data_IF_954683674954
#
_entry.id   IF_954683674954
#
_cell.length_a   1.000
_cell.length_b   1.000
_cell.length_c   1.000
_cell.angle_alpha   90.00
_cell.angle_beta   90.00
_cell.angle_gamma   90.00
#
_symmetry.space_group_name_H-M   'P 1'
#
loop_
_entity.id
_entity.type
_entity.pdbx_description
1 polymer ?
#
# COMPACT_ATOMS: atom_id res chain seq x y z
N UNK A 1 -10.61 -1.65 2.44
CA UNK A 1 -9.53 -1.42 3.59
C UNK A 1 -9.35 -2.95 4.24
N UNK A 2 -10.67 -3.52 4.52
CA UNK A 2 -11.04 -5.13 4.87
C UNK A 2 -9.87 -6.30 4.43
N UNK A 3 -9.69 -5.79 3.35
CA UNK A 3 -9.53 -6.81 2.37
C UNK A 3 -7.84 -6.96 2.36
N UNK A 4 -6.95 -5.82 2.76
CA UNK A 4 -5.79 -5.33 2.81
C UNK A 4 -5.45 -5.91 4.36
N UNK A 5 -4.14 -6.99 4.15
CA UNK A 5 -3.51 -7.35 5.58
C UNK A 5 -2.42 -6.16 6.00
N UNK A 6 -2.21 -5.40 6.84
CA UNK A 6 -1.14 -4.47 6.99
C UNK A 6 0.05 -4.91 7.87
N UNK A 7 -0.12 -6.12 8.83
CA UNK A 7 1.04 -6.61 9.75
C UNK A 7 1.12 -7.74 9.30
N UNK A 8 1.86 -8.28 8.34
CA UNK A 8 1.93 -9.56 7.61
C UNK A 8 3.67 -9.63 6.93
N UNK A 9 4.34 -10.00 6.77
CA UNK A 9 5.65 -10.73 6.96
C UNK A 9 5.53 -11.82 5.54
N UNK A 10 4.42 -12.40 5.06
CA UNK A 10 4.87 -13.52 4.30
C UNK A 10 4.07 -13.02 3.09
N UNK A 11 5.06 -13.47 2.23
CA UNK A 11 5.00 -13.35 0.33
C UNK A 11 3.86 -13.92 -0.41
N UNK A 12 2.81 -15.15 0.69
CA UNK A 12 1.17 -15.19 0.22
C UNK A 12 0.30 -14.07 -0.01
N UNK A 13 0.70 -13.12 1.38
CA UNK A 13 -0.19 -12.25 1.73
C UNK A 13 0.17 -11.18 1.29
N UNK A 14 1.37 -10.80 0.66
CA UNK A 14 2.09 -9.20 -0.41
C UNK A 14 1.01 -9.40 -1.86
N UNK A 15 0.94 -11.30 -2.07
CA UNK A 15 0.46 -11.08 -3.16
C UNK A 15 -0.80 -10.77 -3.18
N UNK A 16 -2.11 -11.38 -2.00
CA UNK A 16 -3.33 -11.06 -1.77
C UNK A 16 -3.49 -9.36 -2.02
N UNK A 17 -2.29 -8.73 -1.41
CA UNK A 17 -2.21 -7.18 -1.73
C UNK A 17 -2.34 -6.23 -2.52
N UNK A 18 -1.31 -7.36 -3.09
CA UNK A 18 -0.72 -6.62 -4.44
C UNK A 18 -2.22 -6.81 -5.53
N UNK A 19 -2.65 -8.28 -5.73
CA UNK A 19 -4.17 -8.73 -6.45
C UNK A 19 -5.31 -7.00 -6.39
N UNK A 20 -5.84 -6.52 -5.01
CA UNK A 20 -6.23 -5.45 -4.20
C UNK A 20 -5.83 -4.40 -5.84
N UNK A 21 -4.61 -4.22 -5.39
CA UNK A 21 -4.25 -3.56 -5.99
C UNK A 21 -4.11 -2.90 -7.69
N UNK A 22 -3.91 -4.15 -7.95
CA UNK A 22 -4.36 -4.62 -9.83
C UNK A 22 -6.08 -4.47 -10.11
N UNK A 23 -6.60 -4.68 -9.40
CA UNK A 23 -7.82 -4.43 -9.12
C UNK A 23 -8.43 -3.03 -9.36
N UNK A 24 -7.69 -2.33 -8.70
CA UNK A 24 -7.74 -1.09 -8.69
C UNK A 24 -7.49 -0.29 -10.31
N UNK A 25 -6.32 -0.71 -10.49
CA UNK A 25 -5.70 -0.22 -11.41
C UNK A 25 -6.47 -0.18 -12.72
N UNK A 26 -7.15 -2.05 -12.71
CA UNK A 26 -8.12 -1.77 -13.94
C UNK A 26 -9.48 -0.75 -13.55
N UNK A 27 -9.73 -0.98 -12.59
CA UNK A 27 -11.18 -0.30 -12.35
C UNK A 27 -10.51 1.62 -12.84
N UNK A 28 -9.52 2.44 -12.56
CA UNK A 28 -9.12 3.38 -13.04
C UNK A 28 -8.36 3.57 -14.00
N UNK A 29 -8.58 2.04 -15.19
CA UNK A 29 -7.66 2.61 -16.28
C UNK A 29 -6.51 2.72 -16.08
N UNK A 30 -5.79 2.12 -15.62
CA UNK A 30 -4.54 2.67 -15.40
C UNK A 30 -3.06 1.37 -16.62
N UNK A 31 -2.81 2.04 -17.49
CA UNK A 31 -2.35 1.07 -18.37
C UNK A 31 -0.69 0.69 -18.23
N UNK A 32 -0.28 0.67 -16.46
CA UNK A 32 1.14 0.52 -16.24
C UNK A 32 1.13 -0.88 -15.61
N UNK A 33 2.12 -1.84 -16.23
CA UNK A 33 2.20 -3.26 -15.91
C UNK A 33 3.33 -3.15 -14.39
N UNK A 34 2.37 -3.61 -13.00
CA UNK A 34 2.88 -3.69 -11.89
C UNK A 34 3.72 -5.16 -11.93
N UNK A 35 4.87 -4.88 -11.72
CA UNK A 35 6.01 -6.35 -11.60
C UNK A 35 5.56 -7.08 -10.30
N UNK A 36 4.43 -7.24 -10.36
CA UNK A 36 3.89 -7.85 -8.71
C UNK A 36 5.58 -9.17 -8.29
N UNK A 37 5.71 -9.78 -9.55
CA UNK A 37 7.03 -10.83 -8.81
C UNK A 37 8.39 -10.21 -8.18
N UNK A 38 8.80 -8.85 -8.58
CA UNK A 38 9.91 -8.34 -8.43
C UNK A 38 9.46 -7.83 -6.68
N UNK A 39 8.42 -7.04 -6.74
CA UNK A 39 7.65 -6.32 -5.61
C UNK A 39 7.43 -7.27 -4.80
N UNK A 40 6.99 -8.52 -4.32
CA UNK A 40 6.71 -9.64 -3.36
C UNK A 40 8.33 -9.52 -3.07
N UNK A 41 9.62 -9.62 -3.91
CA UNK A 41 10.38 -9.73 -3.22
C UNK A 41 10.78 -9.33 -2.58
N UNK A 42 10.75 -7.97 -2.39
CA UNK A 42 10.95 -7.06 -1.83
C UNK A 42 12.61 -6.08 -2.25
N UNK A 43 12.50 -6.37 -3.71
CA UNK A 43 14.07 -5.62 -4.58
C UNK A 43 13.83 -4.01 -4.44
N UNK A 44 14.77 -3.86 -4.00
CA UNK A 44 15.11 -2.37 -3.79
C UNK A 44 14.28 -1.06 -5.17
N UNK A 45 15.27 -1.56 -6.64
CA UNK A 45 15.26 -1.11 -7.68
C UNK A 45 13.98 -1.03 -7.97
N UNK A 46 12.98 -2.19 -7.92
CA UNK A 46 11.66 -2.06 -8.75
C UNK A 46 10.84 -1.62 -7.56
N UNK A 47 10.94 -1.46 -6.16
CA UNK A 47 10.11 -1.05 -5.14
C UNK A 47 10.01 0.94 -5.38
N UNK A 48 11.53 1.13 -5.57
CA UNK A 48 11.38 2.63 -5.60
C UNK A 48 10.81 3.19 -6.76
N UNK A 49 11.17 2.19 -8.07
CA UNK A 49 10.61 2.60 -9.32
C UNK A 49 8.88 2.65 -9.23
N UNK A 50 8.26 2.06 -8.81
CA UNK A 50 7.30 1.79 -8.30
C UNK A 50 6.80 3.17 -7.76
N UNK A 51 7.03 3.51 -6.41
CA UNK A 51 6.98 4.40 -5.58
C UNK A 51 7.19 5.55 -5.90
N UNK A 52 8.18 6.18 -6.79
CA UNK A 52 8.64 7.26 -7.70
C UNK A 52 7.42 7.53 -8.89
N UNK A 53 6.71 6.61 -9.50
CA UNK A 53 5.75 6.80 -10.15
C UNK A 53 4.37 6.98 -9.21
N UNK A 54 4.32 6.15 -8.05
CA UNK A 54 3.02 6.08 -7.32
C UNK A 54 3.19 7.63 -7.02
N UNK A 55 4.30 8.95 -6.62
CA UNK A 55 4.24 9.90 -6.11
C UNK A 55 3.85 10.45 -7.04
N UNK A 56 4.16 10.44 -8.46
CA UNK A 56 4.08 11.41 -9.79
C UNK A 56 2.68 11.09 -9.90
N UNK A 57 2.07 10.04 -9.72
CA UNK A 57 0.64 9.84 -10.29
C UNK A 57 -0.35 10.98 -9.02
N UNK A 58 0.15 10.39 -7.64
CA UNK A 58 -0.64 11.36 -6.61
C UNK A 58 -0.73 12.77 -6.86
N UNK A 59 0.64 13.43 -7.24
CA UNK A 59 0.95 14.99 -7.27
C UNK A 59 -0.12 15.05 -8.62
N UNK A 60 -0.10 14.57 -9.61
CA UNK A 60 -1.50 15.15 -10.60
C UNK A 60 -2.58 14.73 -10.55
N UNK A 61 -2.87 13.89 -9.48
CA UNK A 61 -4.71 13.41 -9.62
C UNK A 61 -5.08 13.78 -8.22
N UNK A 62 -4.28 14.41 -7.12
CA UNK A 62 -4.82 14.51 -6.16
C UNK A 62 -5.55 15.75 -6.52
N UNK A 63 -6.78 16.05 -5.66
CA UNK A 63 -7.61 17.02 -6.00
C UNK A 63 -7.67 17.99 -4.50
N UNK A 64 -6.62 17.74 -3.40
CA UNK A 64 -6.34 18.46 -2.50
C UNK A 64 -7.32 18.44 -1.19
N UNK A 65 -8.22 17.27 -1.13
CA UNK A 65 -8.94 16.79 0.34
C UNK A 65 -8.27 16.49 1.12
N UNK A 66 -8.89 16.48 2.46
CA UNK A 66 -8.49 15.89 3.12
C UNK A 66 -8.41 14.07 3.72
N UNK A 67 -7.49 13.61 3.48
CA UNK A 67 -7.37 12.18 3.62
C UNK A 67 -6.90 11.39 4.98
N UNK A 68 -7.75 10.84 5.80
CA UNK A 68 -7.20 10.34 7.33
C UNK A 68 -7.30 9.05 6.84
N UNK A 69 -5.85 8.44 6.80
CA UNK A 69 -5.41 7.39 6.81
C UNK A 69 -5.38 6.56 7.71
N UNK A 70 -5.49 6.97 8.88
CA UNK A 70 -5.66 6.29 10.27
C UNK A 70 -6.81 6.08 10.42
N UNK A 71 -8.23 6.77 10.68
CA UNK A 71 -9.25 6.34 10.35
C UNK A 71 -9.44 5.10 9.56
N UNK A 72 -9.20 5.32 8.36
CA UNK A 72 -9.73 4.33 6.84
C UNK A 72 -8.60 3.03 7.39
N UNK A 73 -7.67 3.00 7.91
CA UNK A 73 -7.16 1.36 8.10
C UNK A 73 -7.93 0.97 9.71
N UNK A 74 -8.70 1.67 10.31
CA UNK A 74 -9.11 1.09 11.33
C UNK A 74 -7.81 0.60 12.57
N UNK A 75 -7.19 1.69 12.66
CA UNK A 75 -6.13 1.00 13.59
C UNK A 75 -5.01 -0.05 13.19
N UNK A 76 -5.23 -0.80 11.93
CA UNK A 76 -5.08 -2.31 12.05
C UNK A 76 -3.53 -1.69 10.98
N UNK A 77 -2.20 -2.17 11.33
CA UNK A 77 -0.95 -1.80 11.12
C UNK A 77 -0.36 -0.14 11.73
N UNK A 78 -1.01 0.41 13.15
CA UNK A 78 -0.07 0.86 13.57
C UNK A 78 0.86 0.06 14.58
N UNK A 79 1.84 0.75 14.99
CA UNK A 79 3.00 -0.27 15.40
C UNK A 79 2.80 -0.65 16.93
N UNK A 80 2.23 -1.34 17.77
CA UNK A 80 1.89 -1.76 18.68
C UNK A 80 2.43 -0.56 19.37
N UNK A 81 1.66 0.59 19.89
CA UNK A 81 1.86 1.28 20.87
C UNK A 81 1.73 0.56 21.87
N UNK A 82 3.66 0.25 22.62
CA UNK A 82 3.73 0.30 24.09
C UNK A 82 3.90 1.06 25.33
N UNK A 83 2.92 2.22 24.80
CA UNK A 83 2.52 2.48 26.58
C UNK A 83 2.32 2.17 27.33
N UNK A 84 3.41 1.32 27.77
CA UNK A 84 3.32 0.90 29.10
C UNK A 84 3.46 2.37 29.76
N UNK A 85 2.54 2.89 30.62
CA UNK A 85 2.29 3.67 31.58
C UNK A 85 2.66 3.55 32.62
N UNK A 86 3.90 3.25 33.17
CA UNK A 86 3.89 3.00 34.73
C UNK A 86 3.56 3.72 35.51
N UNK A 87 3.60 3.20 36.72
CA UNK A 87 2.62 4.20 37.60
C UNK A 87 3.45 5.03 38.36
#
# INVERSE_FOLDING_TARGET
MARIKFNVNTEYAYLQNFKVLQNVFIRHQIDRPVPVENLIKCRMQDNLEFLQWTKRHWDQYYPGGEYDALARRKAAGAPASNSTRGP
#
